data_IF_384480018038
#
_entry.id   IF_384480018038
#
_cell.length_a   1.000
_cell.length_b   1.000
_cell.length_c   1.000
_cell.angle_alpha   90.00
_cell.angle_beta   90.00
_cell.angle_gamma   90.00
#
_symmetry.space_group_name_H-M   'P 1'
#
loop_
_entity.id
_entity.type
_entity.pdbx_description
1 polymer ?
#
# COMPACT_ATOMS: atom_id res chain seq x y z
N UNK A 1 -16.43 -23.61 -25.99
CA UNK A 1 -16.32 -23.10 -24.37
C UNK A 1 -14.59 -23.52 -23.79
N UNK A 2 -14.04 -24.59 -24.54
CA UNK A 2 -12.58 -24.46 -23.89
C UNK A 2 -11.69 -23.06 -24.30
N UNK A 3 -11.88 -22.13 -25.55
CA UNK A 3 -11.72 -20.85 -25.67
C UNK A 3 -11.98 -20.10 -24.48
N UNK A 4 -12.64 -19.95 -24.12
CA UNK A 4 -13.75 -18.67 -23.97
C UNK A 4 -13.22 -18.66 -22.17
N UNK A 5 -13.06 -20.07 -21.54
CA UNK A 5 -12.70 -20.32 -20.41
C UNK A 5 -11.14 -20.11 -20.10
N UNK A 6 -9.99 -20.26 -21.19
CA UNK A 6 -9.09 -19.96 -21.15
C UNK A 6 -8.77 -18.28 -21.26
N UNK A 7 -9.37 -17.56 -22.06
CA UNK A 7 -9.93 -16.26 -22.19
C UNK A 7 -10.27 -15.42 -20.52
N UNK A 8 -10.93 -16.43 -20.20
CA UNK A 8 -11.37 -15.87 -18.57
C UNK A 8 -9.99 -16.19 -17.41
N UNK A 9 -9.97 -17.11 -18.03
CA UNK A 9 -8.74 -17.42 -16.65
C UNK A 9 -7.00 -16.10 -17.02
N UNK A 10 -7.16 -16.29 -18.24
CA UNK A 10 -5.68 -15.55 -18.95
C UNK A 10 -6.29 -13.48 -18.11
N UNK A 11 -7.53 -13.24 -18.44
CA UNK A 11 -7.22 -12.09 -18.28
C UNK A 11 -7.83 -11.93 -16.72
N UNK A 12 -8.22 -12.85 -15.79
CA UNK A 12 -8.01 -12.79 -14.20
C UNK A 12 -6.93 -13.22 -13.56
N UNK A 13 -5.60 -13.22 -14.17
CA UNK A 13 -4.30 -13.84 -14.11
C UNK A 13 -3.94 -12.07 -13.99
N UNK A 14 -4.24 -11.04 -15.27
CA UNK A 14 -3.64 -9.89 -15.23
C UNK A 14 -4.14 -9.07 -14.37
N UNK A 15 -5.65 -9.74 -13.98
CA UNK A 15 -6.09 -8.60 -12.68
C UNK A 15 -5.99 -8.87 -11.49
N UNK A 16 -4.58 -9.58 -10.96
CA UNK A 16 -4.02 -9.52 -10.17
C UNK A 16 -2.37 -8.59 -9.78
N UNK A 17 -3.03 -7.37 -10.16
CA UNK A 17 -2.28 -6.14 -9.83
C UNK A 17 -1.91 -6.50 -8.08
N UNK A 18 -0.70 -6.89 -7.63
CA UNK A 18 -0.48 -6.98 -6.33
C UNK A 18 -0.67 -6.13 -5.61
N UNK A 19 -2.18 -5.69 -4.66
CA UNK A 19 -2.88 -5.43 -4.33
C UNK A 19 -2.24 -5.13 -2.70
N UNK A 20 -1.99 -3.31 -2.30
CA UNK A 20 -1.37 -3.24 -0.94
C UNK A 20 -2.41 -4.04 0.01
N UNK A 21 -1.98 -4.68 0.80
CA UNK A 21 -3.45 -5.49 1.55
C UNK A 21 -2.95 -4.60 3.05
N UNK A 22 -3.92 -3.85 3.24
CA UNK A 22 -3.67 -2.90 4.55
C UNK A 22 -3.51 -3.57 5.56
N UNK A 23 -4.38 -4.58 5.91
CA UNK A 23 -4.31 -5.51 6.85
C UNK A 23 -2.66 -5.84 7.44
N UNK A 24 -1.71 -6.46 6.55
CA UNK A 24 -0.73 -6.36 6.71
C UNK A 24 0.89 -5.48 6.64
N UNK A 25 0.55 -4.08 6.98
CA UNK A 25 0.89 -2.99 6.02
C UNK A 25 1.30 -2.50 8.20
N UNK A 26 2.71 -2.71 8.23
CA UNK A 26 3.55 -2.65 9.76
C UNK A 26 2.63 -1.29 9.73
N UNK A 27 2.18 -0.91 11.35
CA UNK A 27 1.98 -0.21 11.92
C UNK A 27 2.96 0.76 12.22
N UNK A 28 2.66 2.55 12.87
CA UNK A 28 4.00 3.35 12.81
C UNK A 28 3.76 3.44 14.38
N UNK A 29 4.85 3.54 15.05
CA UNK A 29 5.02 4.05 16.22
C UNK A 29 3.86 5.45 16.46
N UNK A 30 3.03 5.04 17.54
CA UNK A 30 2.44 6.39 18.39
C UNK A 30 3.45 7.39 19.39
N UNK A 31 4.23 8.12 18.18
CA UNK A 31 5.13 9.21 18.66
C UNK A 31 4.45 10.83 18.67
N UNK A 32 5.05 11.88 19.29
CA UNK A 32 4.98 13.14 18.74
C UNK A 32 5.42 13.41 17.71
N UNK A 33 6.02 12.84 16.58
CA UNK A 33 6.12 13.15 15.43
C UNK A 33 5.08 12.74 14.78
N UNK A 34 4.60 11.44 14.51
CA UNK A 34 4.04 10.58 14.13
C UNK A 34 2.11 11.22 14.68
N UNK A 35 1.81 12.01 15.52
CA UNK A 35 0.73 12.54 15.73
C UNK A 35 0.53 13.71 15.03
N UNK A 36 2.00 14.47 14.88
CA UNK A 36 1.89 15.75 14.10
C UNK A 36 1.63 15.18 12.88
N UNK A 37 2.48 14.54 12.06
CA UNK A 37 2.31 13.87 10.82
C UNK A 37 0.89 14.05 9.67
N UNK A 38 1.11 14.94 8.73
CA UNK A 38 0.09 14.83 7.64
C UNK A 38 0.71 13.14 6.86
N UNK A 39 -0.69 12.98 5.98
CA UNK A 39 0.03 12.26 4.84
C UNK A 39 1.02 13.00 3.92
N UNK A 40 0.83 14.37 3.86
CA UNK A 40 1.35 15.12 2.34
C UNK A 40 3.12 15.14 3.34
N UNK A 41 3.30 15.18 4.78
CA UNK A 41 4.53 15.43 5.51
C UNK A 41 5.37 14.03 5.30
N UNK A 42 4.40 12.79 5.73
CA UNK A 42 5.46 11.97 5.63
C UNK A 42 6.41 11.26 4.47
N UNK A 43 6.58 11.63 3.42
CA UNK A 43 7.61 12.00 2.76
C UNK A 43 8.97 12.30 2.46
N UNK A 44 8.71 13.42 3.84
CA UNK A 44 10.10 14.57 4.42
C UNK A 44 10.88 13.69 4.98
N UNK A 45 10.25 12.55 5.71
CA UNK A 45 11.31 11.17 5.97
C UNK A 45 11.32 9.98 5.84
N UNK A 46 10.33 10.22 4.88
CA UNK A 46 10.41 7.98 4.65
C UNK A 46 10.10 8.56 2.60
N UNK A 47 11.69 7.48 2.38
CA UNK A 47 11.85 7.36 0.78
C UNK A 47 10.92 6.54 0.21
N UNK A 48 10.23 6.21 -1.01
CA UNK A 48 9.64 5.09 -1.65
C UNK A 48 10.66 4.68 -2.41
N UNK A 49 12.01 5.28 -2.74
CA UNK A 49 12.34 4.93 -3.97
C UNK A 49 12.73 3.34 -4.72
N UNK A 50 13.18 2.38 -3.52
CA UNK A 50 12.82 0.96 -3.65
C UNK A 50 11.70 0.16 -3.11
N UNK A 51 10.76 1.13 -2.71
CA UNK A 51 9.23 0.43 -2.65
C UNK A 51 8.37 -0.11 -3.69
N UNK A 52 8.69 -1.37 -4.09
CA UNK A 52 7.81 -1.80 -4.94
C UNK A 52 6.21 -1.77 -4.50
N UNK A 53 5.03 -1.04 -5.79
CA UNK A 53 3.80 -0.81 -5.18
C UNK A 53 3.76 0.43 -4.54
N UNK A 54 4.40 1.28 -4.18
CA UNK A 54 4.37 2.40 -3.40
C UNK A 54 3.97 3.53 -4.62
N UNK A 55 3.38 4.91 -4.41
CA UNK A 55 3.62 5.61 -5.15
C UNK A 55 3.61 7.05 -4.25
N UNK A 56 4.27 8.31 -4.53
CA UNK A 56 4.51 9.20 -4.03
C UNK A 56 2.77 9.79 -3.35
N UNK A 57 2.19 9.86 -4.67
CA UNK A 57 0.43 10.27 -4.44
C UNK A 57 -0.76 9.32 -3.62
N UNK A 58 0.23 8.24 -3.04
CA UNK A 58 -0.18 7.07 -2.25
C UNK A 58 -0.73 8.40 -0.53
N UNK A 59 -2.03 7.25 -0.23
CA UNK A 59 -2.41 7.55 1.32
C UNK A 59 -1.72 6.44 2.33
N UNK A 60 -0.91 7.48 2.62
CA UNK A 60 0.36 6.10 4.03
C UNK A 60 -0.46 6.03 5.11
N UNK A 61 -1.61 6.70 5.50
CA UNK A 61 -2.36 6.47 6.77
C UNK A 61 -3.52 5.42 6.40
N UNK A 62 -4.09 5.27 5.30
CA UNK A 62 -5.03 4.23 4.95
C UNK A 62 -4.38 2.78 5.32
N UNK A 63 -2.94 2.36 5.40
CA UNK A 63 -2.37 1.29 5.38
C UNK A 63 -1.78 0.93 6.95
N UNK A 64 -0.90 2.72 7.52
CA UNK A 64 0.32 2.67 7.81
C UNK A 64 -0.57 3.36 9.30
N UNK A 65 -1.18 2.51 9.73
CA UNK A 65 -1.92 2.96 11.34
C UNK A 65 -0.91 3.32 12.55
N UNK A 66 -1.40 4.45 13.13
CA UNK A 66 -0.67 4.41 14.49
C UNK A 66 -0.96 3.86 15.42
N UNK A 67 -0.10 3.01 15.90
CA UNK A 67 -0.44 2.01 17.56
C UNK A 67 0.85 1.92 18.26
N UNK A 68 0.49 2.28 19.59
CA UNK A 68 1.03 1.78 20.95
C UNK A 68 1.48 0.47 20.59
N UNK A 69 2.74 -0.09 20.00
CA UNK A 69 3.37 -1.63 19.78
C UNK A 69 2.88 -2.37 20.81
#
# INVERSE_FOLDING_TARGET
MKRSLLILLSTAMLGACAARTPVLAPHRTLNEDHKKATNETCLDCHDLGNLKGHRASDNCSRCHRLSVR
#
